data_IF_907139171740
#
_entry.id   IF_907139171740
#
_cell.length_a   1.000
_cell.length_b   1.000
_cell.length_c   1.000
_cell.angle_alpha   90.00
_cell.angle_beta   90.00
_cell.angle_gamma   90.00
#
_symmetry.space_group_name_H-M   'P 1'
#
loop_
_entity.id
_entity.type
_entity.pdbx_description
1 polymer ?
#
# COMPACT_ATOMS: atom_id res chain seq x y z
N UNK A 1 22.88 11.66 14.95
CA UNK A 1 23.37 11.54 13.87
C UNK A 1 21.97 11.14 13.50
N UNK A 2 21.22 12.08 12.57
CA UNK A 2 19.73 11.72 12.38
C UNK A 2 20.04 10.65 10.76
N UNK A 3 19.60 9.22 11.04
CA UNK A 3 19.50 8.28 9.77
C UNK A 3 18.69 8.74 8.37
N UNK A 4 18.96 9.31 7.70
CA UNK A 4 18.51 9.40 5.95
C UNK A 4 18.17 8.15 5.36
N UNK A 5 17.23 8.37 5.11
CA UNK A 5 16.71 7.08 4.23
C UNK A 5 15.96 7.61 2.85
N UNK A 6 16.78 7.10 1.22
CA UNK A 6 16.23 7.33 0.35
C UNK A 6 15.22 6.19 0.01
N UNK A 7 13.98 6.82 -0.59
CA UNK A 7 13.23 6.46 -1.06
C UNK A 7 12.24 5.29 -0.34
N UNK A 8 12.17 5.91 1.23
CA UNK A 8 11.52 4.44 2.11
C UNK A 8 9.87 3.78 1.12
N UNK A 9 10.01 2.57 1.48
CA UNK A 9 8.79 1.70 1.00
C UNK A 9 8.23 0.67 1.96
N UNK A 10 7.22 0.24 2.32
CA UNK A 10 6.62 -0.39 2.94
C UNK A 10 5.36 -1.48 2.11
N UNK A 11 5.52 -2.23 2.36
CA UNK A 11 4.62 -3.35 1.41
C UNK A 11 4.05 -4.17 2.52
N UNK A 12 2.45 -4.37 2.71
CA UNK A 12 1.63 -5.07 3.51
C UNK A 12 1.49 -6.56 2.28
N UNK A 13 1.61 -7.57 2.72
CA UNK A 13 0.93 -8.94 2.10
C UNK A 13 0.21 -9.08 2.94
N UNK A 14 -1.49 -9.25 2.29
CA UNK A 14 -2.52 -10.05 3.27
C UNK A 14 -2.86 -10.83 2.79
N UNK A 15 -3.41 -11.98 3.43
CA UNK A 15 -4.16 -13.26 2.86
C UNK A 15 -5.21 -13.58 3.93
N UNK A 16 -6.04 -13.50 3.36
CA UNK A 16 -8.14 -13.96 4.14
C UNK A 16 -8.85 -15.09 3.28
N UNK A 17 -8.73 -15.94 4.10
CA UNK A 17 -9.88 -16.95 3.13
C UNK A 17 -11.19 -16.89 2.57
N UNK A 18 -11.66 -16.57 1.51
CA UNK A 18 -13.22 -16.52 0.94
C UNK A 18 -14.08 -16.93 1.74
N UNK A 19 -13.84 -17.62 2.69
CA UNK A 19 -14.69 -18.57 3.50
C UNK A 19 -15.03 -18.11 4.89
N UNK A 20 -14.18 -16.84 5.56
CA UNK A 20 -14.00 -16.09 6.57
C UNK A 20 -15.22 -15.24 5.95
N UNK A 21 -15.23 -14.53 6.95
CA UNK A 21 -16.17 -13.13 7.47
C UNK A 21 -15.50 -12.12 8.30
N UNK A 22 -15.72 -10.69 7.27
CA UNK A 22 -16.41 -10.49 6.94
C UNK A 22 -15.25 -10.90 5.08
N UNK A 23 -16.62 -11.25 3.75
CA UNK A 23 -15.27 -11.84 2.54
C UNK A 23 -14.70 -10.28 1.99
N UNK A 24 -15.17 -9.31 2.24
CA UNK A 24 -14.84 -8.30 1.73
C UNK A 24 -13.80 -7.60 2.61
N UNK A 25 -13.18 -8.20 3.83
CA UNK A 25 -12.08 -7.58 4.56
C UNK A 25 -10.88 -6.88 4.03
N UNK A 26 -10.49 -7.47 3.21
CA UNK A 26 -9.36 -7.05 2.47
C UNK A 26 -9.76 -5.92 1.76
N UNK A 27 -10.06 -5.61 1.44
CA UNK A 27 -10.75 -4.45 0.40
C UNK A 27 -11.49 -3.12 1.38
N UNK A 28 -11.93 -3.50 1.83
CA UNK A 28 -12.52 -2.47 2.88
C UNK A 28 -11.50 -1.54 3.73
N UNK A 29 -10.57 -2.60 4.08
CA UNK A 29 -9.66 -2.31 4.99
C UNK A 29 -8.83 -1.67 4.13
N UNK A 30 -8.46 -2.31 2.99
CA UNK A 30 -7.78 -1.40 1.67
C UNK A 30 -8.19 0.48 1.72
N UNK A 31 -9.73 0.65 1.43
CA UNK A 31 -10.42 1.50 0.93
C UNK A 31 -10.09 2.42 2.51
N UNK A 32 -10.58 2.09 3.66
CA UNK A 32 -10.17 2.64 4.62
C UNK A 32 -8.98 3.28 4.97
N UNK A 33 -7.98 2.73 4.59
CA UNK A 33 -6.39 3.02 4.49
C UNK A 33 -6.41 4.17 3.85
N UNK A 34 -6.78 3.84 2.28
CA UNK A 34 -6.77 4.88 1.31
C UNK A 34 -7.30 5.82 1.53
N UNK A 35 -8.36 6.24 1.76
CA UNK A 35 -9.41 6.95 2.25
C UNK A 35 -9.05 7.78 2.96
N UNK A 36 -8.78 7.31 4.70
CA UNK A 36 -8.82 7.99 5.51
C UNK A 36 -7.87 8.49 6.35
N UNK A 37 -7.01 7.69 6.03
CA UNK A 37 -4.76 7.95 6.09
C UNK A 37 -4.35 8.57 4.87
N UNK A 38 -4.37 8.41 3.75
CA UNK A 38 -3.92 9.11 2.37
C UNK A 38 -5.11 10.17 1.64
N UNK A 39 -6.12 10.35 2.10
CA UNK A 39 -7.07 10.99 1.94
C UNK A 39 -7.84 11.24 0.16
N UNK A 40 -7.47 9.81 -0.39
CA UNK A 40 -7.42 9.62 -1.25
C UNK A 40 -9.45 9.02 -2.04
N UNK A 41 -10.04 9.53 -2.51
CA UNK A 41 -11.55 9.59 -2.53
C UNK A 41 -11.59 8.22 -3.64
N UNK A 42 -10.87 8.10 -4.76
CA UNK A 42 -11.18 6.76 -5.70
C UNK A 42 -11.03 5.78 -4.93
N UNK A 43 -12.19 4.72 -4.77
CA UNK A 43 -11.99 3.59 -4.36
C UNK A 43 -11.55 2.49 -5.06
N UNK A 44 -11.22 1.31 -4.57
CA UNK A 44 -10.32 0.30 -4.56
C UNK A 44 -12.06 -0.77 -5.28
N UNK A 45 -12.59 -1.07 -6.16
CA UNK A 45 -13.44 -2.02 -6.56
C UNK A 45 -12.88 -3.19 -7.36
N UNK A 46 -13.44 -4.02 -6.86
CA UNK A 46 -13.25 -5.71 -6.80
C UNK A 46 -14.49 -5.81 -7.71
N UNK A 47 -13.75 -6.96 -8.86
CA UNK A 47 -14.63 -8.04 -9.49
C UNK A 47 -14.41 -9.04 -9.97
N UNK A 48 -15.17 -10.19 -9.51
CA UNK A 48 -14.70 -11.45 -9.48
C UNK A 48 -15.13 -12.41 -10.31
N UNK A 49 -14.16 -13.01 -11.17
CA UNK A 49 -14.27 -13.86 -12.34
C UNK A 49 -13.61 -15.78 -11.99
N UNK A 50 -14.47 -16.21 -12.77
CA UNK A 50 -13.70 -17.71 -13.05
C UNK A 50 -12.36 -17.64 -13.08
N UNK A 51 -11.82 -18.38 -12.29
CA UNK A 51 -10.12 -18.95 -12.91
C UNK A 51 -9.64 -19.45 -11.30
N UNK A 52 -8.61 -20.04 -11.82
CA UNK A 52 -7.46 -20.23 -10.40
C UNK A 52 -6.91 -19.57 -9.97
N UNK A 53 -6.50 -18.61 -10.60
CA UNK A 53 -5.72 -17.28 -10.12
C UNK A 53 -6.40 -16.07 -11.03
N UNK A 54 -7.07 -15.19 -10.54
CA UNK A 54 -8.06 -14.15 -10.30
C UNK A 54 -7.40 -12.44 -10.03
N UNK A 55 -7.04 -11.85 -11.06
CA UNK A 55 -6.18 -10.31 -10.88
C UNK A 55 -7.79 -9.91 -10.54
N UNK A 56 -8.30 -9.22 -9.18
CA UNK A 56 -10.02 -8.69 -9.13
C UNK A 56 -10.28 -7.34 -9.39
N UNK A 57 -8.85 -6.35 -9.49
CA UNK A 57 -9.46 -5.15 -9.97
C UNK A 57 -10.47 -4.96 -10.97
N UNK A 58 -11.33 -4.23 -10.36
CA UNK A 58 -12.68 -4.37 -11.88
C UNK A 58 -11.80 -3.55 -12.97
N UNK A 59 -11.47 -2.37 -12.95
CA UNK A 59 -10.90 -1.58 -14.14
C UNK A 59 -9.55 -1.59 -14.51
N UNK A 60 -9.32 -3.16 -14.27
CA UNK A 60 -7.80 -3.77 -14.85
C UNK A 60 -8.00 -3.42 -16.47
N UNK A 61 -6.54 -3.64 -16.76
CA UNK A 61 -6.00 -3.54 -18.59
C UNK A 61 -5.50 -4.97 -18.39
N UNK A 62 -5.08 -5.59 -19.16
CA UNK A 62 -3.80 -6.32 -19.80
C UNK A 62 -2.70 -6.14 -19.28
N UNK A 63 -2.17 -4.79 -19.02
CA UNK A 63 -1.00 -4.55 -18.92
C UNK A 63 -0.52 -3.68 -17.18
N UNK A 64 -2.18 -3.64 -16.44
CA UNK A 64 -2.24 -3.04 -15.20
C UNK A 64 -3.17 -3.75 -14.40
N UNK A 65 -2.73 -4.48 -13.90
CA UNK A 65 -3.57 -5.02 -12.50
C UNK A 65 -4.02 -4.27 -11.27
N UNK A 66 -2.92 -3.16 -11.07
CA UNK A 66 -3.28 -2.51 -9.83
C UNK A 66 -4.18 -1.13 -9.36
N UNK A 67 -4.05 -1.01 -8.78
CA UNK A 67 -4.86 -0.20 -8.12
C UNK A 67 -3.77 1.38 -7.76
N UNK A 68 -3.26 2.31 -8.71
CA UNK A 68 -2.70 3.25 -8.31
C UNK A 68 -2.85 4.42 -7.93
N UNK A 69 -2.45 4.90 -6.46
CA UNK A 69 -2.63 6.27 -6.06
C UNK A 69 -1.87 6.96 -5.26
N UNK A 70 -2.09 8.43 -5.21
CA UNK A 70 -0.96 9.29 -4.45
C UNK A 70 -1.66 10.39 -3.00
N UNK A 71 -0.89 10.79 -3.00
CA UNK A 71 -1.21 12.24 -1.58
C UNK A 71 -0.12 12.79 -1.13
N UNK A 72 -0.46 13.49 -0.20
CA UNK A 72 1.01 14.29 0.11
C UNK A 72 1.02 14.14 1.59
N UNK A 73 1.61 13.99 2.44
CA UNK A 73 1.91 13.34 3.63
C UNK A 73 3.00 14.92 4.63
N UNK A 74 2.83 15.28 5.26
CA UNK A 74 3.13 16.95 6.49
C UNK A 74 4.09 16.06 6.79
N UNK A 75 5.46 16.19 6.92
CA UNK A 75 6.28 15.72 8.14
C UNK A 75 7.25 17.31 8.27
N UNK A 76 7.50 17.48 9.49
CA UNK A 76 8.66 18.87 9.70
C UNK A 76 8.00 20.23 8.95
N UNK A 77 6.66 20.52 9.01
CA UNK A 77 5.77 21.44 7.99
C UNK A 77 6.23 21.32 6.61
N UNK A 78 6.94 20.38 5.96
CA UNK A 78 6.73 19.53 4.51
C UNK A 78 6.23 18.82 3.84
N UNK A 79 5.74 19.03 3.17
CA UNK A 79 4.61 18.52 2.47
C UNK A 79 5.23 17.61 1.64
N UNK A 80 4.99 15.97 1.62
CA UNK A 80 6.21 15.27 1.25
C UNK A 80 4.88 14.29 0.41
N UNK A 81 5.20 13.99 -1.09
CA UNK A 81 4.50 13.18 -2.11
C UNK A 81 4.37 11.79 -1.66
N UNK A 82 3.24 10.76 -1.15
CA UNK A 82 3.22 9.54 -1.26
C UNK A 82 2.69 8.60 -2.47
N UNK A 83 3.07 7.81 -3.03
CA UNK A 83 2.63 6.97 -3.69
C UNK A 83 2.18 5.30 -3.22
N UNK A 84 0.98 4.95 -3.54
CA UNK A 84 0.83 3.52 -3.43
C UNK A 84 -0.14 2.88 -4.34
N UNK A 85 0.10 1.53 -4.52
CA UNK A 85 -0.44 0.54 -5.57
C UNK A 85 -0.82 -0.40 -4.51
N UNK A 86 -2.12 -0.76 -4.96
CA UNK A 86 -2.81 -2.04 -4.28
C UNK A 86 -3.01 -2.81 -5.29
N UNK A 87 -2.80 -4.18 -4.91
CA UNK A 87 -3.06 -5.17 -6.09
C UNK A 87 -3.91 -6.06 -6.02
N UNK A 88 -5.11 -6.25 -5.41
CA UNK A 88 -6.13 -7.53 -5.56
C UNK A 88 -6.46 -8.76 -6.16
N UNK A 89 -5.67 -9.67 -5.83
CA UNK A 89 -6.02 -11.20 -6.08
C UNK A 89 -6.61 -11.88 -5.39
N UNK A 90 -7.03 -13.13 -6.40
CA UNK A 90 -7.91 -13.93 -5.39
C UNK A 90 -6.70 -15.85 -6.21
N UNK A 91 -6.54 -16.36 -5.28
CA UNK A 91 -5.91 -17.52 -5.91
C UNK A 91 -6.56 -18.68 -4.93
N UNK A 92 -7.09 -19.55 -5.96
CA UNK A 92 -8.46 -20.63 -5.20
C UNK A 92 -9.03 -20.16 -4.48
N UNK A 93 -9.09 -20.39 -3.40
CA UNK A 93 -9.91 -19.92 -1.87
C UNK A 93 -9.35 -19.16 -1.01
N UNK A 94 -8.75 -18.27 -1.54
CA UNK A 94 -7.67 -17.33 -0.78
C UNK A 94 -7.89 -15.95 -1.85
N UNK A 95 -8.31 -14.72 -0.87
CA UNK A 95 -8.01 -13.85 -1.14
C UNK A 95 -6.65 -13.24 -0.87
N UNK A 96 -5.67 -12.58 -1.62
CA UNK A 96 -4.66 -12.07 -1.62
C UNK A 96 -4.84 -10.28 -1.68
N UNK A 97 -3.96 -9.28 -0.60
CA UNK A 97 -3.73 -7.94 -1.38
C UNK A 97 -2.35 -7.49 -0.94
N UNK A 98 -1.67 -7.59 -2.15
CA UNK A 98 -0.51 -6.81 -1.95
C UNK A 98 -0.97 -5.35 -1.97
N UNK A 99 -0.61 -4.16 -0.78
CA UNK A 99 -0.25 -2.63 -1.00
C UNK A 99 1.12 -2.25 -0.52
N UNK A 100 1.15 -1.09 -1.40
CA UNK A 100 2.60 -0.71 -1.58
C UNK A 100 2.15 0.87 -1.18
N UNK A 101 3.12 1.33 0.13
CA UNK A 101 3.28 2.62 0.06
C UNK A 101 4.74 3.39 0.48
N UNK A 102 4.98 4.33 -0.89
CA UNK A 102 6.54 4.78 -0.65
C UNK A 102 6.51 6.48 -0.45
N UNK A 103 7.91 6.70 -0.43
CA UNK A 103 8.23 8.06 -1.07
C UNK A 103 8.54 7.83 -2.29
N UNK A 104 8.39 8.47 -3.72
CA UNK A 104 8.36 8.17 -5.03
C UNK A 104 10.05 8.23 -4.88
N UNK A 105 10.74 7.48 -5.62
CA UNK A 105 12.55 7.69 -5.99
C UNK A 105 12.74 8.87 -6.74
N UNK A 106 11.57 9.44 -7.70
CA UNK A 106 11.91 10.33 -8.53
C UNK A 106 10.81 11.30 -8.10
N UNK A 107 11.07 12.90 -8.56
CA UNK A 107 10.29 13.82 -8.13
C UNK A 107 8.88 13.61 -9.49
N UNK A 108 8.42 14.21 -9.60
CA UNK A 108 6.98 14.43 -10.41
C UNK A 108 7.43 14.74 -12.06
N UNK A 109 8.78 15.22 -12.21
CA UNK A 109 9.51 15.39 -13.36
C UNK A 109 9.84 14.26 -14.19
N UNK A 110 9.41 13.30 -13.11
CA UNK A 110 10.85 11.62 -13.72
C UNK A 110 12.08 11.68 -13.89
N UNK A 111 13.05 12.74 -13.53
CA UNK A 111 14.14 12.97 -14.35
C UNK A 111 14.96 13.18 -12.74
N UNK A 112 14.46 13.63 -12.23
CA UNK A 112 15.01 14.46 -10.78
C UNK A 112 14.92 13.21 -9.33
N UNK A 113 16.16 12.36 -8.43
CA UNK A 113 15.90 11.98 -7.84
C UNK A 113 14.75 12.96 -6.52
N UNK A 114 14.25 12.21 -5.48
CA UNK A 114 13.70 12.84 -4.21
C UNK A 114 14.37 12.99 -3.18
N UNK A 115 14.55 13.82 -2.44
CA UNK A 115 15.17 13.97 -1.54
C UNK A 115 15.56 13.00 -0.05
N UNK A 116 16.99 12.76 0.05
CA UNK A 116 16.50 11.89 0.73
C UNK A 116 15.75 12.16 2.48
N UNK A 117 14.65 11.23 3.44
CA UNK A 117 14.28 12.06 4.03
C UNK A 117 14.26 11.15 5.52
N UNK A 118 14.30 11.85 6.67
CA UNK A 118 14.52 11.39 7.98
C UNK A 118 13.70 9.40 8.26
N UNK A 119 14.79 8.79 8.54
CA UNK A 119 13.68 7.50 8.79
C UNK A 119 12.54 7.57 9.70
N UNK A 120 12.01 8.25 10.61
CA UNK A 120 10.65 8.86 10.91
C UNK A 120 10.14 8.41 9.88
N UNK A 121 10.21 8.94 8.49
CA UNK A 121 9.24 9.29 7.49
C UNK A 121 8.32 7.47 7.00
N UNK A 122 9.04 6.63 7.58
CA UNK A 122 8.56 5.29 7.77
C UNK A 122 7.26 5.52 8.38
N UNK A 123 7.11 6.09 9.68
CA UNK A 123 6.02 6.57 10.65
C UNK A 123 4.61 7.11 9.75
N UNK A 124 5.14 7.79 8.69
CA UNK A 124 3.80 8.13 7.43
C UNK A 124 3.36 7.35 6.74
N UNK A 125 4.21 6.52 6.54
CA UNK A 125 3.53 5.16 5.40
C UNK A 125 2.77 4.34 6.32
N UNK A 126 2.92 4.48 7.61
CA UNK A 126 2.22 3.20 8.49
C UNK A 126 1.34 4.27 9.48
N UNK A 127 0.24 5.03 9.81
CA UNK A 127 -0.22 5.67 10.49
C UNK A 127 -0.58 5.58 11.63
N UNK A 128 -0.66 5.45 12.73
CA UNK A 128 -1.10 4.48 14.02
C UNK A 128 -1.14 3.50 13.63
N UNK A 129 -0.26 2.49 13.36
CA UNK A 129 -0.10 1.41 12.82
C UNK A 129 -1.38 0.68 11.78
N UNK A 130 -1.64 1.35 11.22
CA UNK A 130 -3.03 0.80 9.97
C UNK A 130 -2.82 -0.36 9.50
N UNK A 131 -1.40 -0.77 9.39
CA UNK A 131 -0.87 -1.64 8.60
C UNK A 131 -1.08 -3.11 9.48
N UNK A 132 -0.97 -2.58 10.79
CA UNK A 132 -0.72 -3.77 11.47
C UNK A 132 -1.68 -5.10 11.50
N UNK A 133 -0.78 -6.56 12.24
CA UNK A 133 -2.31 -7.63 12.04
C UNK A 133 -3.46 -7.33 12.87
N UNK A 134 -3.93 -6.91 13.97
CA UNK A 134 -4.64 -6.54 14.40
C UNK A 134 -5.51 -5.51 13.71
N UNK A 135 -5.31 -4.33 13.03
CA UNK A 135 -6.11 -3.88 12.61
C UNK A 135 -6.44 -3.92 10.88
N UNK A 136 -5.79 -4.79 10.32
CA UNK A 136 -6.26 -5.63 8.96
C UNK A 136 -7.05 -7.13 9.46
N UNK A 137 -6.91 -7.57 10.43
CA UNK A 137 -7.53 -9.01 10.99
C UNK A 137 -7.47 -10.07 9.93
N UNK A 138 -6.94 -9.82 8.87
CA UNK A 138 -6.43 -11.02 7.77
C UNK A 138 -6.54 -12.78 8.28
N UNK A 139 -7.31 -13.54 8.08
CA UNK A 139 -7.67 -14.82 8.52
C UNK A 139 -6.27 -16.34 8.45
N UNK A 140 -5.44 -15.82 7.56
CA UNK A 140 -4.01 -16.58 7.13
C UNK A 140 -3.33 -16.07 7.79
N UNK A 141 -3.03 -14.82 7.29
CA UNK A 141 -2.16 -14.02 8.24
C UNK A 141 -2.16 -12.73 7.18
N UNK A 142 -0.54 -11.68 7.71
CA UNK A 142 -0.15 -11.26 7.00
C UNK A 142 1.37 -10.70 7.26
N UNK A 143 1.74 -9.85 6.40
CA UNK A 143 3.31 -9.71 5.93
C UNK A 143 3.64 -8.38 6.12
N UNK A 144 4.61 -7.51 6.52
CA UNK A 144 5.11 -6.36 6.24
C UNK A 144 6.48 -6.60 5.73
N UNK A 145 6.74 -5.79 4.69
CA UNK A 145 8.59 -5.60 4.37
C UNK A 145 8.26 -4.59 4.34
N UNK A 146 9.64 -3.64 4.47
CA UNK A 146 10.25 -2.38 4.47
C UNK A 146 11.57 -2.45 3.52
N UNK A 147 11.72 -2.04 2.58
CA UNK A 147 12.60 -1.65 1.72
C UNK A 147 13.30 -0.23 1.82
N UNK A 148 14.51 0.00 2.40
CA UNK A 148 14.80 1.21 2.27
C UNK A 148 16.37 0.97 1.67
N UNK A 149 16.75 2.74 1.32
CA UNK A 149 17.98 2.90 0.92
C UNK A 149 18.61 3.58 2.16
N UNK A 150 19.83 2.77 3.22
CA UNK A 150 20.21 3.61 3.93
C UNK A 150 21.36 4.48 3.25
N UNK A 151 21.27 5.60 3.94
CA UNK A 151 22.19 6.61 3.96
C UNK A 151 23.33 6.89 5.30
N UNK A 152 24.14 6.85 5.06
CA UNK A 152 25.59 6.71 6.76
C UNK A 152 25.85 8.70 5.96
N UNK A 153 25.79 9.85 6.53
CA UNK A 153 25.88 11.11 6.58
C UNK A 153 27.86 10.86 7.28
#
# INVERSE_FOLDING_TARGET
MTSKVYAPNVHLFAFHLKTSQPTTLLWDKCNEIISQKFGVTKQLEIEEESGYRVDLLKDKTTDDVAFHFGSNVTLDNTSLAVTGVATPLRIQDTYGLALNLRRPELEQNQTQRTQPVSSSFLEQLNPAGCLMPEEIGSSIGQTLVLTVWYLID
#
